data_IF_344477624859
#
_entry.id   IF_344477624859
#
_cell.length_a   1.000
_cell.length_b   1.000
_cell.length_c   1.000
_cell.angle_alpha   90.00
_cell.angle_beta   90.00
_cell.angle_gamma   90.00
#
_symmetry.space_group_name_H-M   'P 1'
#
loop_
_entity.id
_entity.type
_entity.pdbx_description
1 polymer ?
#
# COMPACT_ATOMS: atom_id res chain seq x y z
N UNK A 1 11.24 -40.78 13.46
CA UNK A 1 10.79 -40.20 12.09
C UNK A 1 9.50 -38.97 12.86
N UNK A 2 10.19 -37.62 12.55
CA UNK A 2 9.38 -36.10 12.45
C UNK A 2 8.40 -35.97 10.98
N UNK A 3 7.24 -36.08 11.48
CA UNK A 3 6.07 -35.99 10.95
C UNK A 3 5.98 -34.58 9.44
N UNK A 4 6.95 -34.52 8.62
CA UNK A 4 7.08 -33.74 7.73
C UNK A 4 5.83 -32.74 7.24
N UNK A 5 4.52 -33.67 7.39
CA UNK A 5 3.16 -33.04 7.27
C UNK A 5 2.92 -31.88 7.85
N UNK A 6 3.40 -31.98 9.57
CA UNK A 6 2.83 -31.05 10.55
C UNK A 6 3.25 -29.73 10.54
N UNK A 7 4.09 -29.50 9.61
CA UNK A 7 4.84 -28.15 9.13
C UNK A 7 4.18 -27.54 8.25
N UNK A 8 3.20 -26.16 8.30
CA UNK A 8 3.08 -25.49 7.46
C UNK A 8 4.23 -25.11 6.75
N UNK A 9 4.17 -25.24 5.25
CA UNK A 9 5.25 -24.78 4.45
C UNK A 9 5.19 -23.52 4.39
N UNK A 10 5.89 -22.44 4.43
CA UNK A 10 5.58 -20.92 4.36
C UNK A 10 4.90 -20.95 2.55
N UNK A 11 3.99 -20.25 2.97
CA UNK A 11 3.18 -20.02 1.40
C UNK A 11 3.87 -19.18 0.95
N UNK A 12 3.77 -19.38 -0.73
CA UNK A 12 4.15 -18.31 -1.80
C UNK A 12 4.33 -17.37 -1.32
N UNK A 13 3.35 -16.47 -0.56
CA UNK A 13 3.14 -15.33 -0.05
C UNK A 13 3.72 -14.99 1.71
N UNK A 14 4.70 -15.65 1.87
CA UNK A 14 5.11 -15.79 3.13
C UNK A 14 4.87 -16.24 4.53
N UNK A 15 4.54 -15.70 5.90
CA UNK A 15 3.90 -16.15 6.90
C UNK A 15 2.24 -15.97 7.40
N UNK A 16 1.30 -15.83 5.88
CA UNK A 16 0.47 -15.07 5.60
C UNK A 16 -0.48 -14.22 6.85
N UNK A 17 0.44 -13.83 7.47
CA UNK A 17 0.46 -12.76 8.70
C UNK A 17 -1.24 -11.36 8.09
N UNK A 18 -0.76 -11.17 6.84
CA UNK A 18 -1.43 -10.39 6.14
C UNK A 18 -2.81 -10.79 6.09
N UNK A 19 -3.32 -11.60 5.36
CA UNK A 19 -3.97 -12.46 4.78
C UNK A 19 -5.06 -12.57 6.03
N UNK A 20 -4.32 -13.15 7.11
CA UNK A 20 -5.00 -13.32 8.33
C UNK A 20 -5.91 -12.05 8.96
N UNK A 21 -5.08 -11.04 8.90
CA UNK A 21 -5.75 -9.86 9.44
C UNK A 21 -6.63 -9.41 8.43
N UNK A 22 -6.58 -9.73 7.29
CA UNK A 22 -7.68 -8.46 6.20
C UNK A 22 -8.72 -9.39 6.20
N UNK A 23 -8.78 -11.00 6.22
CA UNK A 23 -9.79 -11.94 6.85
C UNK A 23 -10.98 -11.80 7.49
N UNK A 24 -10.40 -11.31 8.59
CA UNK A 24 -10.84 -11.45 10.29
C UNK A 24 -11.64 -9.65 10.15
N UNK A 25 -10.86 -9.15 9.14
CA UNK A 25 -11.54 -7.36 9.33
C UNK A 25 -12.64 -7.41 8.09
N UNK A 26 -12.61 -8.20 6.93
CA UNK A 26 -13.04 -8.08 5.19
C UNK A 26 -14.35 -8.84 5.96
N UNK A 27 -14.29 -9.60 6.51
CA UNK A 27 -15.70 -11.07 6.88
C UNK A 27 -16.78 -10.07 7.55
N UNK A 28 -16.32 -9.21 8.42
CA UNK A 28 -17.03 -7.98 8.99
C UNK A 28 -17.83 -7.12 7.89
N UNK A 29 -17.06 -6.33 7.25
CA UNK A 29 -17.83 -5.51 6.18
C UNK A 29 -18.37 -6.05 5.14
N UNK A 30 -17.50 -7.19 4.48
CA UNK A 30 -18.57 -7.60 3.16
C UNK A 30 -20.08 -8.54 3.71
N UNK A 31 -20.64 -8.91 4.92
CA UNK A 31 -21.16 -9.25 5.53
C UNK A 31 -22.02 -8.36 5.60
N UNK A 32 -22.09 -7.23 6.22
CA UNK A 32 -23.35 -5.67 5.81
C UNK A 32 -22.82 -5.28 4.67
N UNK A 33 -22.55 -5.21 3.89
CA UNK A 33 -22.24 -4.49 2.25
C UNK A 33 -22.68 -5.18 1.00
N UNK A 34 -22.15 -6.60 0.76
CA UNK A 34 -22.57 -7.30 -0.56
C UNK A 34 -23.60 -7.23 -0.97
N UNK A 35 -24.95 -7.63 -0.15
CA UNK A 35 -26.24 -7.37 -0.66
C UNK A 35 -26.60 -6.08 -1.52
N UNK A 36 -26.29 -5.17 -1.15
CA UNK A 36 -26.06 -3.97 -1.50
C UNK A 36 -25.20 -3.18 -3.10
N UNK A 37 -24.25 -3.70 -3.04
CA UNK A 37 -23.35 -3.43 -3.88
C UNK A 37 -22.66 -4.06 -4.76
N UNK A 38 -23.29 -5.56 -4.92
CA UNK A 38 -23.06 -6.61 -5.79
C UNK A 38 -23.79 -6.98 -7.12
N UNK A 39 -25.18 -6.26 -7.35
CA UNK A 39 -25.68 -6.06 -8.29
C UNK A 39 -25.14 -4.94 -9.70
N UNK A 40 -24.28 -3.76 -8.95
CA UNK A 40 -23.92 -3.02 -9.72
C UNK A 40 -22.08 -3.09 -9.93
N UNK A 41 -21.71 -3.35 -9.36
CA UNK A 41 -20.37 -4.02 -9.60
C UNK A 41 -19.64 -5.30 -10.39
N UNK A 42 -20.59 -6.14 -10.05
CA UNK A 42 -19.65 -7.59 -10.64
C UNK A 42 -19.72 -7.60 -12.08
N UNK A 43 -20.98 -7.18 -12.85
CA UNK A 43 -20.11 -6.76 -14.52
C UNK A 43 -19.39 -6.07 -15.31
N UNK A 44 -18.98 -4.92 -14.27
CA UNK A 44 -17.79 -4.15 -14.40
C UNK A 44 -16.56 -4.51 -14.57
N UNK A 45 -16.92 -5.15 -12.86
CA UNK A 45 -15.53 -5.87 -12.02
C UNK A 45 -14.40 -6.29 -13.27
N UNK A 46 -14.39 -7.03 -14.53
CA UNK A 46 -13.64 -7.77 -15.24
C UNK A 46 -12.88 -6.76 -15.95
N UNK A 47 -13.56 -5.58 -16.31
CA UNK A 47 -12.38 -4.72 -17.31
C UNK A 47 -11.42 -3.58 -15.86
N UNK A 48 -12.63 -3.18 -14.84
CA UNK A 48 -11.84 -2.45 -14.30
C UNK A 48 -10.59 -2.59 -13.35
N UNK A 49 -10.63 -4.12 -12.96
CA UNK A 49 -9.78 -4.26 -11.52
C UNK A 49 -7.93 -4.80 -12.22
N UNK A 50 -7.68 -5.22 -13.25
CA UNK A 50 -6.48 -5.46 -13.44
C UNK A 50 -5.63 -4.06 -14.10
N UNK A 51 -6.34 -3.11 -14.00
CA UNK A 51 -5.73 -1.37 -14.41
C UNK A 51 -5.87 -0.46 -12.79
N UNK A 52 -7.03 -1.06 -12.32
CA UNK A 52 -7.14 -0.61 -10.90
C UNK A 52 -6.09 -0.64 -10.03
N UNK A 53 -5.53 -2.35 -9.95
CA UNK A 53 -4.44 -2.87 -9.06
C UNK A 53 -3.33 -2.17 -8.91
N UNK A 54 -2.82 -2.30 -10.48
CA UNK A 54 -1.49 -2.18 -10.57
C UNK A 54 -1.44 -0.72 -10.40
N UNK A 55 -1.78 0.18 -10.96
CA UNK A 55 -1.78 1.42 -10.49
C UNK A 55 -1.99 1.82 -9.06
N UNK A 56 -2.96 1.59 -8.49
CA UNK A 56 -3.27 1.56 -7.02
C UNK A 56 -1.94 1.30 -6.30
N UNK A 57 -1.53 0.01 -6.64
CA UNK A 57 -0.20 0.02 -5.63
C UNK A 57 1.25 0.98 -5.36
N UNK A 58 1.13 0.82 -6.69
CA UNK A 58 2.41 1.93 -7.23
C UNK A 58 2.28 3.31 -6.83
N UNK A 59 0.73 3.90 -6.52
CA UNK A 59 0.03 5.24 -6.14
C UNK A 59 0.35 4.93 -4.27
N UNK A 60 0.11 4.13 -4.00
CA UNK A 60 0.05 3.42 -2.53
C UNK A 60 1.24 4.07 -1.85
N UNK A 61 2.44 2.82 -2.65
CA UNK A 61 3.93 2.95 -2.63
C UNK A 61 4.67 4.36 -3.00
N UNK A 62 4.18 5.40 -3.67
CA UNK A 62 4.34 6.38 -4.48
C UNK A 62 4.11 7.64 -3.04
N UNK A 63 2.83 7.24 -2.23
CA UNK A 63 2.68 8.46 -1.28
C UNK A 63 3.12 7.86 -0.18
N UNK A 64 3.57 6.51 0.27
CA UNK A 64 4.50 5.99 1.62
C UNK A 64 5.61 7.41 1.58
N UNK A 65 6.41 6.63 0.15
CA UNK A 65 7.75 7.26 -0.32
C UNK A 65 7.82 8.91 -0.12
N UNK A 66 6.48 9.67 -0.53
CA UNK A 66 6.04 11.07 -0.71
C UNK A 66 6.65 11.09 0.95
N UNK A 67 5.94 10.69 1.94
CA UNK A 67 5.97 11.13 3.40
C UNK A 67 7.05 10.82 4.11
N UNK A 68 8.20 9.71 3.30
CA UNK A 68 9.40 9.32 4.16
C UNK A 68 10.26 9.74 3.52
N UNK A 69 10.24 10.60 2.06
CA UNK A 69 11.41 11.35 1.28
C UNK A 69 11.36 13.06 1.79
N UNK A 70 9.88 13.16 3.04
CA UNK A 70 9.93 14.65 2.23
C UNK A 70 9.50 15.45 1.73
N UNK A 71 8.71 14.91 0.44
CA UNK A 71 7.72 15.04 -0.50
C UNK A 71 8.58 15.75 -1.78
N UNK A 72 8.46 16.43 -2.33
CA UNK A 72 8.96 16.98 -3.67
C UNK A 72 9.99 16.73 -3.86
N UNK A 73 10.75 17.79 -2.82
CA UNK A 73 12.83 17.58 -2.94
C UNK A 73 13.15 16.46 -2.62
N UNK A 74 12.82 15.78 -1.85
CA UNK A 74 12.71 14.43 -1.10
C UNK A 74 12.92 13.33 -1.92
N UNK A 75 12.16 13.56 -2.39
CA UNK A 75 11.94 12.61 -4.19
C UNK A 75 12.93 12.92 -5.20
N UNK A 76 13.19 14.12 -5.60
CA UNK A 76 14.46 14.92 -6.32
C UNK A 76 15.34 14.34 -6.30
N UNK A 77 15.80 14.69 -5.03
CA UNK A 77 17.23 14.76 -4.49
C UNK A 77 17.75 13.30 -3.74
N UNK A 78 16.83 12.69 -3.30
CA UNK A 78 17.43 11.34 -2.59
C UNK A 78 17.20 10.39 -3.38
N UNK A 79 15.90 10.40 -4.39
CA UNK A 79 15.92 8.70 -5.41
C UNK A 79 16.26 9.32 -6.40
N UNK A 80 16.57 10.91 -7.10
CA UNK A 80 16.80 11.14 -8.48
C UNK A 80 15.67 11.43 -8.92
N UNK A 81 15.15 11.39 -9.25
CA UNK A 81 13.37 11.34 -9.67
C UNK A 81 13.55 12.62 -10.48
N UNK A 82 13.21 12.67 -11.82
CA UNK A 82 12.86 13.93 -12.53
C UNK A 82 11.67 14.63 -12.00
N UNK A 83 11.59 16.25 -12.30
CA UNK A 83 10.32 16.79 -11.75
C UNK A 83 9.42 16.38 -12.60
N UNK A 84 9.52 16.24 -14.08
CA UNK A 84 8.14 15.34 -14.82
C UNK A 84 7.82 14.32 -13.97
N UNK A 85 8.32 13.40 -13.87
CA UNK A 85 7.97 12.00 -13.55
C UNK A 85 7.14 12.34 -12.05
N UNK A 86 8.02 12.92 -11.04
CA UNK A 86 7.11 13.44 -10.08
C UNK A 86 5.61 13.98 -9.91
N UNK A 87 5.88 14.87 -11.04
CA UNK A 87 4.62 15.87 -11.35
C UNK A 87 3.20 14.65 -12.36
N UNK A 88 3.87 13.66 -12.84
CA UNK A 88 3.16 12.66 -13.00
C UNK A 88 2.37 11.97 -12.76
N UNK A 89 3.12 11.79 -11.53
CA UNK A 89 2.85 10.67 -10.39
C UNK A 89 1.93 11.23 -9.28
N UNK A 90 2.30 12.59 -9.19
CA UNK A 90 0.91 13.36 -8.48
C UNK A 90 -0.41 13.41 -9.07
N UNK A 91 -0.12 14.30 -10.63
CA UNK A 91 -1.26 13.49 -10.94
C UNK A 91 -2.00 12.65 -11.52
N UNK A 92 -1.73 11.24 -11.54
CA UNK A 92 -2.35 9.96 -11.21
C UNK A 92 -2.46 9.41 -10.08
N UNK A 93 -2.01 10.19 -8.64
CA UNK A 93 -2.85 9.96 -7.26
C UNK A 93 -3.54 10.70 -7.31
N UNK A 94 -3.91 12.23 -7.63
CA UNK A 94 -5.04 13.05 -7.43
C UNK A 94 -6.22 12.62 -8.05
N UNK A 95 -6.05 11.61 -9.52
CA UNK A 95 -6.79 11.16 -10.79
C UNK A 95 -7.36 10.01 -9.27
N UNK A 96 -6.68 9.14 -8.88
CA UNK A 96 -7.42 8.20 -8.12
C UNK A 96 -8.07 8.28 -6.79
N UNK A 97 -7.21 9.19 -6.01
CA UNK A 97 -7.79 9.36 -4.42
C UNK A 97 -8.11 10.87 -4.26
N UNK A 98 -8.44 11.83 -5.18
CA UNK A 98 -9.41 12.87 -5.04
C UNK A 98 -8.32 13.83 -4.44
N UNK A 99 -7.76 13.74 -3.77
CA UNK A 99 -6.63 14.72 -3.17
C UNK A 99 -5.02 14.74 -3.32
N UNK A 100 -4.36 15.76 -3.48
CA UNK A 100 -2.58 15.96 -3.26
C UNK A 100 -2.18 14.65 -2.27
N UNK A 101 -1.34 14.02 -2.75
CA UNK A 101 -1.01 13.11 -1.18
C UNK A 101 -0.19 13.66 -0.10
N UNK A 102 0.42 15.11 -0.54
CA UNK A 102 0.52 15.73 1.17
C UNK A 102 -0.13 15.27 2.00
N UNK A 103 -1.73 16.20 1.63
CA UNK A 103 -3.01 16.70 2.77
C UNK A 103 -3.96 14.81 2.74
N UNK A 104 -3.62 13.87 1.29
CA UNK A 104 -4.42 12.51 1.82
C UNK A 104 -3.95 11.91 2.88
N UNK A 105 -4.89 10.98 3.79
CA UNK A 105 -4.80 10.06 4.88
C UNK A 105 -5.93 9.06 4.40
N UNK A 106 -4.41 7.64 4.47
CA UNK A 106 -5.50 6.41 4.03
C UNK A 106 -5.92 6.30 5.23
N UNK A 107 -7.55 5.81 5.62
CA UNK A 107 -7.89 5.16 6.59
C UNK A 107 -7.12 4.30 7.60
N UNK A 108 -6.75 4.20 8.54
CA UNK A 108 -6.01 3.31 9.47
C UNK A 108 -5.09 3.15 9.49
N UNK A 109 -3.74 3.90 8.69
CA UNK A 109 -2.48 4.03 8.15
C UNK A 109 -2.11 5.67 8.78
N UNK A 110 -0.99 5.19 9.87
CA UNK A 110 -0.43 6.72 10.47
C UNK A 110 1.10 6.18 10.05
N UNK A 111 2.26 7.24 9.64
CA UNK A 111 3.79 7.08 9.44
C UNK A 111 3.99 8.02 10.87
N UNK A 112 4.75 7.18 11.60
CA UNK A 112 5.70 7.39 12.84
C UNK A 112 6.89 7.94 12.15
N UNK A 113 7.19 9.18 11.23
CA UNK A 113 8.59 9.44 10.98
C UNK A 113 9.69 9.50 12.13
N UNK A 114 9.62 9.70 13.38
CA UNK A 114 10.04 10.23 13.93
C UNK A 114 11.18 8.33 14.66
N UNK A 115 10.14 7.70 14.97
CA UNK A 115 10.68 6.67 14.59
C UNK A 115 11.10 5.74 13.29
N UNK A 116 11.04 6.22 11.93
CA UNK A 116 11.48 5.65 11.14
C UNK A 116 12.72 6.69 10.94
N UNK A 117 12.88 7.58 11.48
CA UNK A 117 14.56 8.24 11.03
C UNK A 117 15.03 7.55 12.31
N UNK A 118 14.89 7.20 13.83
CA UNK A 118 15.89 6.96 14.48
C UNK A 118 16.02 5.21 14.29
N UNK A 119 15.04 4.75 13.44
CA UNK A 119 15.73 2.86 13.18
C UNK A 119 16.62 3.25 11.92
N UNK A 120 16.53 4.08 10.88
CA UNK A 120 17.27 4.10 9.53
C UNK A 120 18.83 4.45 10.59
N UNK A 121 18.80 5.38 11.09
CA UNK A 121 19.93 6.24 11.62
C UNK A 121 20.87 4.85 13.20
N UNK A 122 20.01 3.71 13.66
CA UNK A 122 20.83 2.90 13.69
C UNK A 122 21.00 1.80 13.27
N UNK A 123 20.29 1.35 12.21
CA UNK A 123 20.88 0.38 11.42
C UNK A 123 22.20 0.83 10.33
N UNK A 124 22.23 2.32 10.37
CA UNK A 124 23.62 2.85 9.50
C UNK A 124 25.11 2.74 10.25
N UNK A 125 25.04 2.24 12.14
CA UNK A 125 25.85 1.91 13.06
C UNK A 125 26.41 0.75 13.14
N UNK A 126 25.97 -0.22 12.55
CA UNK A 126 26.60 -1.65 13.12
C UNK A 126 27.35 -1.67 11.32
N UNK A 127 28.83 -1.77 12.17
CA UNK A 127 29.43 -2.67 10.92
C UNK A 127 29.46 -3.98 10.74
#
# INVERSE_FOLDING_TARGET
>A
MSDFRAQRMPSPDGQGIAKSRWERAWSAYTKAVRPLTDPLVEPLRPLMMPIARGATFDLVGFWFVWHTAGGFEGIQSQLGMSRSAIYRRISAFRRVFGEHPDVYRFPGVTIDLEQAIQETASDTREP
#
